data_IF_336327670024
#
_entry.id   IF_336327670024
#
_cell.length_a   1.000
_cell.length_b   1.000
_cell.length_c   1.000
_cell.angle_alpha   90.00
_cell.angle_beta   90.00
_cell.angle_gamma   90.00
#
_symmetry.space_group_name_H-M   'P 1'
#
loop_
_entity.id
_entity.type
_entity.pdbx_description
1 polymer ?
#
# COMPACT_ATOMS: atom_id res chain seq x y z
N UNK A 1 4.75 -11.74 3.68
CA UNK A 1 4.63 -12.42 4.37
C UNK A 1 2.87 -12.20 4.79
N UNK A 2 2.36 -12.80 4.36
CA UNK A 2 0.53 -12.28 5.54
C UNK A 2 0.17 -13.09 6.47
N UNK A 3 -0.35 -13.01 7.63
CA UNK A 3 -0.99 -13.96 8.52
C UNK A 3 -1.91 -14.97 7.89
N UNK A 4 -2.43 -15.98 8.86
CA UNK A 4 -3.75 -16.66 8.62
C UNK A 4 -5.14 -16.15 7.97
N UNK A 5 -4.77 -15.34 8.97
CA UNK A 5 -6.60 -14.21 8.94
C UNK A 5 -6.01 -13.50 7.57
N UNK A 6 -4.74 -13.23 7.08
CA UNK A 6 -4.25 -11.54 6.33
C UNK A 6 -4.47 -10.61 6.62
N UNK A 7 -4.43 -10.16 8.02
CA UNK A 7 -4.82 -8.50 8.38
C UNK A 7 -3.39 -8.31 8.93
N UNK A 8 -1.75 -9.02 8.95
CA UNK A 8 -0.66 -8.77 9.01
C UNK A 8 -0.23 -8.76 7.58
N UNK A 9 0.85 -7.79 7.67
CA UNK A 9 1.82 -7.89 6.75
C UNK A 9 3.31 -8.01 7.33
N UNK A 10 4.11 -9.18 7.24
CA UNK A 10 5.44 -9.39 7.83
C UNK A 10 6.42 -8.79 6.70
N UNK A 11 7.28 -8.14 6.39
CA UNK A 11 8.31 -7.71 6.07
C UNK A 11 9.41 -7.60 5.89
N UNK A 12 10.25 -8.65 6.04
CA UNK A 12 12.05 -8.53 5.93
C UNK A 12 12.63 -7.42 5.29
N UNK A 13 13.47 -6.51 6.89
CA UNK A 13 13.86 -5.17 6.33
C UNK A 13 15.26 -4.89 6.93
N UNK A 14 15.52 -3.80 6.20
CA UNK A 14 16.82 -3.07 6.93
C UNK A 14 16.61 -2.78 8.38
N UNK A 15 17.69 -2.67 9.19
CA UNK A 15 17.58 -1.88 10.30
C UNK A 15 17.61 -0.15 10.42
N UNK A 16 17.95 0.41 8.91
CA UNK A 16 17.23 1.59 8.32
C UNK A 16 16.02 1.30 8.36
N UNK A 17 15.45 0.64 7.28
CA UNK A 17 13.42 0.82 7.16
C UNK A 17 13.12 0.50 8.74
N UNK A 18 13.44 -0.17 9.91
CA UNK A 18 12.76 -0.16 10.57
C UNK A 18 12.66 0.87 12.02
N UNK A 19 14.22 1.19 12.03
CA UNK A 19 14.42 3.04 12.86
C UNK A 19 13.32 3.34 12.27
N UNK A 20 13.66 3.58 10.60
CA UNK A 20 12.45 5.14 10.23
C UNK A 20 11.28 4.84 10.29
N UNK A 21 10.67 3.63 10.34
CA UNK A 21 8.87 3.09 10.98
C UNK A 21 8.88 3.88 12.76
N UNK A 22 9.85 3.10 13.42
CA UNK A 22 10.07 4.01 14.85
C UNK A 22 9.69 4.99 14.86
N UNK A 23 11.12 5.65 14.25
CA UNK A 23 11.07 7.74 14.37
C UNK A 23 9.80 8.17 14.06
N UNK A 24 9.49 7.43 13.15
CA UNK A 24 8.41 7.94 12.22
C UNK A 24 7.10 8.24 13.49
N UNK A 25 6.95 7.02 14.14
CA UNK A 25 5.69 7.06 15.13
C UNK A 25 6.46 7.58 16.47
N UNK A 26 7.02 7.42 16.69
CA UNK A 26 7.82 8.28 18.18
C UNK A 26 7.69 10.00 18.24
N UNK A 27 8.21 10.16 16.58
CA UNK A 27 8.14 12.10 16.71
C UNK A 27 7.48 12.61 15.45
N UNK A 28 7.24 11.49 14.43
CA UNK A 28 6.47 12.25 13.08
C UNK A 28 5.14 11.48 12.79
N UNK A 29 4.18 11.93 13.98
CA UNK A 29 3.08 11.11 13.76
C UNK A 29 1.89 11.46 12.56
N UNK A 30 2.32 12.95 12.25
CA UNK A 30 1.49 13.39 10.85
C UNK A 30 2.03 12.52 9.80
N UNK A 31 3.48 12.02 9.21
CA UNK A 31 3.85 11.27 8.48
C UNK A 31 3.74 9.96 9.00
N UNK A 32 3.51 9.16 9.96
CA UNK A 32 3.35 8.06 10.51
C UNK A 32 1.61 7.76 10.08
N UNK A 33 1.11 8.56 10.39
CA UNK A 33 -0.52 8.45 9.55
C UNK A 33 -0.75 7.91 7.66
N UNK A 34 0.33 8.23 7.66
CA UNK A 34 0.44 7.96 6.04
C UNK A 34 1.15 6.63 5.53
N UNK A 35 1.86 6.09 6.60
CA UNK A 35 2.90 4.68 6.42
C UNK A 35 1.23 3.75 6.80
N UNK A 36 1.43 2.42 6.14
CA UNK A 36 1.22 1.14 7.13
C UNK A 36 0.81 1.38 8.36
N UNK A 37 -0.30 1.24 9.43
CA UNK A 37 0.03 1.10 10.99
C UNK A 37 1.36 -0.08 11.09
N UNK A 38 2.00 0.68 11.85
CA UNK A 38 2.88 -0.30 12.95
C UNK A 38 3.00 -0.73 14.00
N UNK A 39 2.87 -1.91 13.61
CA UNK A 39 2.46 -2.63 14.61
C UNK A 39 3.52 -3.60 15.52
N UNK A 40 4.77 -3.49 15.03
CA UNK A 40 5.78 -3.90 15.53
C UNK A 40 7.25 -4.13 15.00
N UNK A 41 8.29 -4.64 15.68
CA UNK A 41 9.12 -5.57 15.42
C UNK A 41 9.59 -7.07 15.45
N UNK A 42 9.66 -7.59 14.57
CA UNK A 42 10.14 -9.09 15.25
C UNK A 42 11.53 -9.70 15.04
N UNK A 43 12.32 -9.60 16.00
CA UNK A 43 13.63 -9.88 15.70
C UNK A 43 13.83 -11.45 16.22
N UNK A 44 14.61 -12.21 15.11
CA UNK A 44 14.31 -13.72 14.79
C UNK A 44 15.65 -14.92 14.88
N UNK A 45 15.35 -15.32 15.41
CA UNK A 45 16.14 -16.49 15.73
C UNK A 45 16.04 -17.90 15.71
N UNK A 46 17.10 -19.17 16.18
CA UNK A 46 16.58 -20.68 16.05
C UNK A 46 15.63 -21.05 16.87
N UNK A 47 16.06 -20.31 18.28
CA UNK A 47 14.98 -20.13 19.60
C UNK A 47 13.52 -19.90 20.09
N UNK A 48 13.17 -18.99 18.48
CA UNK A 48 12.16 -18.21 18.64
C UNK A 48 11.04 -19.17 18.98
N UNK A 49 9.94 -18.86 19.83
CA UNK A 49 9.04 -19.54 20.50
C UNK A 49 7.71 -18.73 20.29
N UNK A 50 6.20 -19.50 20.48
CA UNK A 50 4.75 -18.32 20.63
C UNK A 50 5.15 -17.55 21.92
N UNK A 51 5.57 -17.60 23.14
CA UNK A 51 5.77 -16.54 23.89
C UNK A 51 6.95 -15.41 23.50
N UNK A 52 7.48 -15.37 22.66
CA UNK A 52 8.68 -14.47 22.38
C UNK A 52 8.12 -13.85 21.39
N UNK A 53 7.11 -14.55 20.66
CA UNK A 53 5.95 -13.23 19.58
C UNK A 53 5.39 -12.98 20.97
N UNK A 54 4.78 -13.36 21.63
CA UNK A 54 3.62 -12.27 22.67
C UNK A 54 4.48 -11.40 23.43
N UNK A 55 5.88 -11.39 23.47
CA UNK A 55 6.36 -10.55 24.11
C UNK A 55 7.23 -9.71 23.68
N UNK A 56 7.69 -9.59 21.88
CA UNK A 56 8.13 -8.96 20.79
C UNK A 56 6.44 -7.93 20.55
N UNK A 57 4.95 -8.51 20.12
CA UNK A 57 4.53 -7.97 19.55
C UNK A 57 3.44 -7.79 20.58
N UNK A 58 3.36 -7.25 21.47
CA UNK A 58 2.16 -7.42 23.00
C UNK A 58 1.07 -6.68 22.00
N UNK A 59 0.88 -5.74 21.53
CA UNK A 59 0.00 -4.85 20.72
C UNK A 59 -1.33 -5.45 19.88
N UNK A 60 -0.70 -7.04 19.52
CA UNK A 60 -1.51 -8.07 18.35
C UNK A 60 -1.10 -9.23 18.84
N UNK A 61 -1.21 -9.25 20.05
CA UNK A 61 -0.91 -10.72 20.95
C UNK A 61 -2.08 -11.28 21.31
N UNK A 62 -3.31 -10.32 21.36
CA UNK A 62 -4.44 -11.36 21.65
C UNK A 62 -5.21 -11.15 20.38
N UNK A 63 -5.00 -10.75 19.09
CA UNK A 63 -5.63 -10.34 18.11
C UNK A 63 -5.38 -11.94 17.04
N UNK A 64 -3.71 -12.09 17.37
CA UNK A 64 -3.33 -13.21 16.92
C UNK A 64 -3.81 -14.84 16.83
N UNK A 65 -3.74 -15.65 16.40
CA UNK A 65 -4.74 -16.78 16.58
C UNK A 65 -3.05 -17.50 16.69
N UNK A 66 -3.86 -18.60 17.65
CA UNK A 66 -2.40 -19.65 18.04
C UNK A 66 -1.66 -20.12 16.71
N UNK A 67 -2.44 -20.76 15.83
CA UNK A 67 -1.96 -21.18 14.35
C UNK A 67 -1.24 -20.01 13.27
N UNK A 68 -1.62 -18.85 13.71
CA UNK A 68 -0.95 -17.68 12.91
C UNK A 68 0.55 -17.67 13.33
N UNK A 69 0.45 -17.55 14.52
CA UNK A 69 1.83 -17.95 15.69
C UNK A 69 2.96 -18.68 15.43
N UNK A 70 2.38 -20.09 15.35
CA UNK A 70 3.09 -21.24 14.84
C UNK A 70 3.43 -20.86 13.11
N UNK A 71 2.72 -20.55 12.30
CA UNK A 71 2.83 -20.35 11.08
C UNK A 71 4.11 -18.91 10.84
N UNK A 72 4.00 -17.86 11.37
CA UNK A 72 4.70 -17.15 11.89
C UNK A 72 6.26 -17.38 12.56
N UNK A 73 6.23 -18.52 13.58
CA UNK A 73 7.55 -19.52 13.57
C UNK A 73 8.32 -19.98 13.05
N UNK A 74 7.17 -20.82 12.18
CA UNK A 74 7.40 -21.76 10.64
C UNK A 74 8.21 -20.73 9.66
N UNK A 75 7.58 -19.79 9.39
CA UNK A 75 8.42 -18.94 8.20
C UNK A 75 9.56 -17.88 8.80
N UNK A 76 9.42 -17.61 9.57
CA UNK A 76 10.69 -17.16 10.69
C UNK A 76 11.72 -18.16 10.50
N UNK A 77 11.78 -19.27 10.72
CA UNK A 77 13.15 -20.46 10.64
C UNK A 77 13.10 -20.65 9.44
N UNK A 78 12.34 -20.21 8.58
CA UNK A 78 12.50 -21.02 7.17
C UNK A 78 13.78 -20.00 6.78
N UNK A 79 13.26 -19.31 6.96
CA UNK A 79 14.06 -17.27 6.80
C UNK A 79 15.52 -17.09 7.25
N UNK A 80 15.48 -17.77 8.59
CA UNK A 80 16.66 -17.16 9.17
C UNK A 80 17.53 -18.66 8.73
N UNK A 81 16.93 -20.14 8.42
CA UNK A 81 17.95 -21.14 7.64
C UNK A 81 18.69 -20.55 6.90
N UNK A 82 17.36 -19.85 5.90
CA UNK A 82 18.07 -19.27 4.42
C UNK A 82 19.18 -18.46 4.68
N UNK A 83 19.62 -17.54 5.35
CA UNK A 83 19.84 -16.41 6.14
C UNK A 83 21.36 -17.22 6.16
N UNK A 84 21.12 -17.84 6.97
CA UNK A 84 22.51 -18.70 7.99
C UNK A 84 23.21 -19.43 6.65
N UNK A 85 22.39 -20.18 5.55
CA UNK A 85 23.15 -21.04 4.49
C UNK A 85 23.30 -20.35 3.52
N UNK A 86 23.49 -18.92 3.36
CA UNK A 86 24.10 -18.03 2.07
C UNK A 86 25.21 -17.09 2.86
N UNK A 87 25.51 -17.27 4.13
CA UNK A 87 26.71 -16.89 4.63
C UNK A 87 28.18 -17.30 3.71
N UNK A 88 28.91 -16.10 2.92
CA UNK A 88 29.93 -16.72 2.75
C UNK A 88 30.85 -16.30 3.15
N UNK A 89 32.48 -17.17 4.08
CA UNK A 89 33.51 -16.55 4.24
C UNK A 89 34.06 -15.40 3.61
N UNK A 90 34.35 -14.79 4.27
CA UNK A 90 35.18 -13.28 3.70
C UNK A 90 36.08 -13.31 2.94
N UNK A 91 35.98 -13.17 1.88
CA UNK A 91 36.55 -13.15 0.45
C UNK A 91 37.02 -11.62 -0.22
N UNK A 92 38.00 -11.08 -0.34
CA UNK A 92 38.68 -9.68 -0.68
C UNK A 92 37.96 -9.08 -1.59
N UNK A 93 37.11 -9.67 -2.92
CA UNK A 93 37.25 -9.50 -4.57
C UNK A 93 35.65 -9.68 -4.80
N UNK A 94 35.27 -7.99 -5.05
CA UNK A 94 33.61 -7.53 -5.26
C UNK A 94 33.79 -7.55 -6.57
N UNK A 95 33.88 -8.73 -7.79
CA UNK A 95 33.43 -8.82 -9.11
C UNK A 95 31.84 -8.92 -9.08
N UNK A 96 31.27 -8.07 -9.75
CA UNK A 96 29.71 -8.04 -9.71
C UNK A 96 29.45 -9.20 -11.14
N UNK A 97 28.49 -9.96 -10.87
CA UNK A 97 28.51 -10.71 -11.81
C UNK A 97 26.61 -11.35 -11.69
N UNK A 98 26.35 -11.59 -12.61
CA UNK A 98 24.60 -11.51 -13.36
C UNK A 98 24.05 -12.82 -12.31
N UNK A 99 24.70 -13.58 -11.28
CA UNK A 99 24.20 -14.40 -10.68
C UNK A 99 23.36 -13.95 -9.13
N UNK A 100 23.75 -12.42 -9.29
CA UNK A 100 23.77 -11.28 -7.86
C UNK A 100 21.75 -11.56 -8.05
N UNK A 101 20.74 -11.62 -9.25
CA UNK A 101 19.68 -11.19 -9.24
C UNK A 101 18.14 -11.42 -8.24
N UNK A 102 19.09 -12.23 -7.03
CA UNK A 102 17.77 -12.84 -6.25
C UNK A 102 18.58 -12.99 -4.59
N UNK A 103 19.37 -12.10 -4.67
CA UNK A 103 19.44 -12.12 -3.18
C UNK A 103 18.58 -11.22 -2.18
N UNK A 104 17.95 -12.22 -1.48
CA UNK A 104 17.35 -11.75 -0.01
C UNK A 104 17.61 -10.86 0.82
N UNK A 105 17.14 -9.84 1.83
CA UNK A 105 17.80 -9.10 2.57
C UNK A 105 18.44 -10.02 3.36
N UNK A 106 19.69 -9.97 3.61
CA UNK A 106 20.68 -11.11 4.54
C UNK A 106 20.12 -10.01 6.08
N UNK A 107 18.99 -10.13 6.39
CA UNK A 107 18.54 -9.70 7.56
C UNK A 107 17.61 -10.91 8.59
N UNK A 108 18.08 -10.70 10.30
CA UNK A 108 16.94 -11.53 10.68
C UNK A 108 15.80 -10.37 12.08
N UNK A 109 15.50 -9.62 10.93
CA UNK A 109 14.63 -8.63 11.56
C UNK A 109 13.39 -8.50 10.31
N UNK A 110 12.50 -8.34 11.27
CA UNK A 110 10.87 -7.73 10.03
C UNK A 110 10.29 -6.71 10.54
N UNK A 111 9.74 -5.87 10.02
CA UNK A 111 8.81 -5.11 9.93
C UNK A 111 7.21 -5.59 10.27
N UNK A 112 6.32 -5.72 11.26
CA UNK A 112 5.06 -5.59 11.20
C UNK A 112 4.17 -4.60 11.29
N UNK A 113 3.24 -4.78 9.77
CA UNK A 113 2.59 -3.59 9.53
C UNK A 113 1.07 -4.53 9.28
N UNK A 114 -0.04 -3.30 9.39
CA UNK A 114 -1.61 -3.59 8.63
C UNK A 114 -1.00 -4.04 7.21
N UNK A 115 -1.76 -4.72 6.96
CA UNK A 115 -1.88 -5.45 5.33
C UNK A 115 -2.89 -4.58 4.54
N UNK A 116 -2.41 -3.62 4.06
CA UNK A 116 -3.30 -2.48 3.21
C UNK A 116 -4.33 -3.21 2.12
N UNK A 117 -4.49 -4.08 2.12
CA UNK A 117 -5.13 -4.89 0.92
C UNK A 117 -6.33 -5.65 2.17
N UNK A 118 -6.19 -6.04 3.32
CA UNK A 118 -7.36 -6.37 4.25
C UNK A 118 -8.19 -5.10 4.51
N UNK A 119 -9.80 -5.73 3.41
CA UNK A 119 -10.67 -4.63 4.06
C UNK A 119 -11.68 -4.71 2.80
N UNK A 120 -11.19 -5.81 2.02
CA UNK A 120 -11.86 -5.76 0.87
C UNK A 120 -12.52 -6.86 0.07
N UNK A 121 -13.59 -6.83 -1.02
CA UNK A 121 -14.22 -7.78 -1.05
C UNK A 121 -13.55 -8.26 -2.84
N UNK A 122 -12.91 -7.08 -2.95
CA UNK A 122 -11.83 -7.33 -4.45
C UNK A 122 -10.87 -6.48 -4.46
N UNK A 123 -9.85 -6.44 -4.10
CA UNK A 123 -9.01 -5.22 -3.66
C UNK A 123 -8.45 -4.91 -5.20
N UNK A 124 -8.63 -3.25 -5.90
CA UNK A 124 -7.91 -3.22 -6.55
C UNK A 124 -6.61 -2.51 -6.06
N UNK A 125 -5.42 -2.99 -6.53
CA UNK A 125 -4.22 -2.35 -6.04
C UNK A 125 -3.32 -1.70 -6.83
N UNK A 126 -2.55 -0.89 -7.05
CA UNK A 126 -1.68 0.12 -7.70
C UNK A 126 -0.10 0.38 -6.72
N UNK A 127 1.02 0.44 -6.79
CA UNK A 127 2.07 0.61 -6.83
C UNK A 127 2.64 1.74 -7.83
N UNK A 128 2.36 3.34 -7.31
CA UNK A 128 3.16 3.97 -7.28
C UNK A 128 4.42 4.66 -7.24
N UNK A 129 5.61 4.15 -7.95
CA UNK A 129 7.68 4.23 -7.38
C UNK A 129 7.25 5.42 -7.33
N UNK A 130 7.52 6.56 -6.73
CA UNK A 130 8.24 7.86 -6.37
C UNK A 130 10.00 8.32 -6.82
N UNK A 131 10.06 9.56 -7.46
CA UNK A 131 10.83 10.16 -7.26
C UNK A 131 11.59 10.15 -9.16
N UNK A 132 12.74 11.29 -9.33
CA UNK A 132 13.19 11.62 -10.26
C UNK A 132 14.19 10.51 -10.27
N UNK A 133 15.34 10.94 -8.93
CA UNK A 133 15.87 9.85 -8.59
C UNK A 133 15.60 8.93 -7.45
N UNK A 134 16.28 7.60 -8.37
CA UNK A 134 15.44 6.37 -7.64
C UNK A 134 16.52 5.47 -6.87
N UNK A 135 17.93 6.55 -6.44
CA UNK A 135 18.62 5.47 -5.73
C UNK A 135 19.64 6.74 -4.62
N UNK A 136 19.72 6.65 -3.70
CA UNK A 136 20.81 6.93 -2.22
C UNK A 136 21.93 7.51 -2.48
N UNK A 137 22.45 8.70 -1.82
CA UNK A 137 23.62 9.01 -2.07
C UNK A 137 25.13 8.28 -1.59
N UNK A 138 24.66 6.99 -1.18
CA UNK A 138 25.87 5.89 -1.15
C UNK A 138 25.33 4.75 -2.22
N UNK A 139 24.73 5.00 -3.15
CA UNK A 139 24.44 3.68 -3.95
C UNK A 139 25.54 3.77 -5.15
N UNK A 140 26.04 2.79 -5.19
CA UNK A 140 26.56 1.75 -6.23
C UNK A 140 26.69 2.42 -7.01
N UNK A 141 27.88 2.91 -7.96
CA UNK A 141 27.83 3.45 -9.49
C UNK A 141 27.01 2.77 -10.70
N UNK A 142 27.16 1.25 -10.68
CA UNK A 142 26.41 0.31 -11.59
C UNK A 142 24.69 0.94 -11.14
N UNK A 143 24.20 0.67 -9.57
CA UNK A 143 22.95 0.84 -9.45
C UNK A 143 22.70 2.43 -9.47
N UNK A 144 23.02 3.15 -9.93
CA UNK A 144 22.62 4.96 -10.14
C UNK A 144 22.71 4.65 -11.45
N UNK A 145 23.45 4.62 -12.31
CA UNK A 145 23.42 3.98 -14.18
C UNK A 145 22.47 3.58 -14.39
N UNK A 146 22.17 2.61 -13.95
CA UNK A 146 20.82 1.36 -14.12
C UNK A 146 19.71 2.28 -13.80
N UNK A 147 19.45 2.75 -12.65
CA UNK A 147 18.17 3.91 -12.30
C UNK A 147 18.13 4.90 -12.87
N UNK A 148 19.37 5.50 -13.38
CA UNK A 148 18.94 6.36 -14.53
C UNK A 148 18.54 6.68 -15.95
N UNK A 149 19.19 5.26 -16.31
CA UNK A 149 18.21 4.54 -17.19
C UNK A 149 16.67 4.49 -17.27
N UNK A 150 16.72 4.20 -16.32
CA UNK A 150 15.17 3.56 -15.79
C UNK A 150 14.18 5.02 -15.70
N UNK A 151 14.55 5.93 -14.59
CA UNK A 151 14.35 7.17 -14.49
C UNK A 151 14.21 7.87 -15.86
N UNK A 152 15.06 7.43 -17.11
CA UNK A 152 15.16 8.45 -18.51
C UNK A 152 13.87 7.46 -20.02
N UNK A 153 13.50 6.28 -19.63
CA UNK A 153 12.79 6.09 -20.30
C UNK A 153 11.71 5.75 -19.39
N UNK A 154 11.60 6.33 -18.00
CA UNK A 154 9.95 5.80 -17.40
C UNK A 154 9.58 7.05 -17.26
N UNK A 155 7.74 7.54 -16.87
CA UNK A 155 7.31 8.30 -16.22
C UNK A 155 8.00 9.07 -15.18
N UNK A 156 9.11 8.30 -14.11
CA UNK A 156 9.94 8.94 -13.24
C UNK A 156 10.48 10.22 -13.59
N UNK A 157 11.05 10.38 -14.97
CA UNK A 157 11.75 11.23 -16.00
C UNK A 157 10.73 12.53 -15.56
N UNK A 158 9.63 12.07 -16.14
CA UNK A 158 8.83 12.89 -16.74
C UNK A 158 7.47 13.33 -15.69
N UNK A 159 7.12 12.79 -14.88
CA UNK A 159 5.76 13.16 -13.81
C UNK A 159 6.96 12.60 -12.59
N UNK A 160 7.71 12.46 -12.45
CA UNK A 160 8.10 11.95 -10.91
C UNK A 160 7.79 10.84 -10.13
N UNK A 161 7.11 9.86 -10.70
CA UNK A 161 6.48 8.78 -10.60
C UNK A 161 6.48 7.37 -11.53
N UNK A 162 6.03 6.52 -11.45
CA UNK A 162 5.97 5.29 -12.36
C UNK A 162 4.72 4.04 -11.59
N UNK A 163 4.05 3.75 -12.80
CA UNK A 163 3.48 2.58 -12.14
C UNK A 163 4.54 1.85 -12.33
N UNK A 164 4.74 0.95 -10.93
CA UNK A 164 5.53 -0.48 -10.78
C UNK A 164 4.92 -1.53 -11.15
N UNK A 165 3.61 -1.79 -10.69
CA UNK A 165 2.70 -2.83 -10.56
C UNK A 165 1.05 -1.92 -10.42
N UNK A 166 -0.02 -2.75 -10.94
CA UNK A 166 -1.13 -2.62 -10.66
C UNK A 166 -1.67 -3.93 -11.11
N UNK A 167 -3.27 -4.26 -9.94
CA UNK A 167 -3.76 -5.86 -10.49
C UNK A 167 -5.45 -4.73 -10.33
N UNK A 168 -5.96 -5.23 -11.03
CA UNK A 168 -7.52 -4.43 -11.37
C UNK A 168 -8.64 -5.84 -11.48
N UNK A 169 -9.73 -5.63 -11.32
CA UNK A 169 -10.45 -6.80 -10.66
C UNK A 169 -11.21 -6.70 -12.17
N UNK A 170 -11.49 -8.00 -13.08
CA UNK A 170 -12.17 -7.59 -14.25
C UNK A 170 -11.61 -6.06 -15.25
N UNK A 171 -10.04 -6.34 -15.14
CA UNK A 171 -9.48 -5.23 -15.69
C UNK A 171 -9.78 -5.70 -17.23
N UNK A 172 -9.93 -6.73 -17.80
CA UNK A 172 -9.90 -6.80 -19.51
C UNK A 172 -11.51 -7.52 -19.91
N UNK A 173 -11.74 -7.43 -20.75
CA UNK A 173 -12.77 -8.19 -21.57
C UNK A 173 -12.39 -9.63 -21.80
N UNK A 174 -11.09 -9.83 -22.30
CA UNK A 174 -10.34 -10.90 -22.69
C UNK A 174 -10.33 -12.12 -21.27
N UNK A 175 -10.99 -12.93 -21.05
CA UNK A 175 -10.86 -14.17 -19.80
C UNK A 175 -9.12 -14.35 -19.85
N UNK A 176 -8.93 -14.57 -20.80
CA UNK A 176 -7.38 -15.09 -20.97
C UNK A 176 -6.33 -13.90 -19.91
N UNK A 177 -6.76 -12.55 -19.99
CA UNK A 177 -5.88 -11.92 -19.55
C UNK A 177 -6.11 -11.96 -18.01
N UNK A 178 -6.91 -12.46 -17.51
CA UNK A 178 -7.18 -12.80 -15.99
C UNK A 178 -6.44 -13.82 -15.09
N UNK A 179 -6.27 -14.01 -14.11
CA UNK A 179 -6.00 -14.55 -12.93
C UNK A 179 -7.44 -15.63 -12.74
N UNK A 180 -7.05 -16.86 -11.77
CA UNK A 180 -8.19 -17.40 -11.22
C UNK A 180 -9.45 -16.96 -10.43
N UNK A 181 -8.58 -15.73 -10.00
CA UNK A 181 -9.35 -14.82 -9.64
C UNK A 181 -10.21 -13.59 -10.09
N UNK A 182 -10.09 -13.54 -11.05
CA UNK A 182 -10.89 -12.29 -12.30
C UNK A 182 -10.20 -11.36 -12.55
N UNK A 183 -8.81 -11.16 -11.92
CA UNK A 183 -8.19 -9.95 -11.80
C UNK A 183 -7.20 -9.88 -13.09
N UNK A 184 -6.97 -8.85 -13.55
CA UNK A 184 -6.07 -8.20 -14.96
C UNK A 184 -4.40 -8.30 -13.72
N UNK A 185 -3.49 -8.74 -14.04
CA UNK A 185 -2.02 -8.28 -13.55
C UNK A 185 -1.84 -7.10 -14.51
N UNK A 186 -1.42 -6.15 -13.99
CA UNK A 186 -0.05 -5.35 -15.03
C UNK A 186 1.26 -5.07 -14.38
N UNK A 187 2.37 -5.86 -14.83
CA UNK A 187 3.41 -5.88 -14.34
C UNK A 187 4.44 -4.87 -14.23
N UNK A 188 5.79 -5.17 -14.06
CA UNK A 188 6.76 -3.89 -14.19
C UNK A 188 6.83 -3.82 -16.16
N UNK A 189 6.72 -4.88 -16.88
CA UNK A 189 6.87 -4.33 -18.68
C UNK A 189 6.04 -3.59 -18.77
N UNK A 190 5.15 -4.00 -18.38
CA UNK A 190 3.59 -2.73 -18.76
C UNK A 190 4.12 -0.81 -18.09
N UNK A 191 4.55 -0.87 -16.88
CA UNK A 191 4.76 -0.01 -16.33
C UNK A 191 5.99 0.98 -16.61
N UNK A 192 6.75 -0.13 -17.56
CA UNK A 192 8.07 0.63 -17.94
C UNK A 192 8.23 0.85 -19.31
N UNK A 193 7.01 -0.04 -19.91
CA UNK A 193 7.77 0.05 -21.60
C UNK A 193 5.97 0.24 -22.47
N UNK A 194 5.27 0.37 -21.52
CA UNK A 194 3.42 0.62 -22.24
C UNK A 194 3.15 2.07 -21.76
N UNK A 195 3.45 2.21 -19.98
CA UNK A 195 3.05 3.77 -19.61
C UNK A 195 4.36 4.81 -19.90
N UNK A 196 3.41 5.63 -20.82
CA UNK A 196 4.71 7.02 -21.11
C UNK A 196 3.71 8.22 -20.72
N UNK A 197 4.47 9.69 -21.32
CA UNK A 197 3.94 10.69 -20.63
C UNK A 197 2.62 11.05 -21.52
N UNK A 198 2.64 10.35 -22.81
CA UNK A 198 0.55 10.67 -23.74
C UNK A 198 -0.45 9.82 -22.91
N UNK A 199 -0.09 8.44 -22.26
CA UNK A 199 -0.96 7.79 -21.79
C UNK A 199 -1.34 7.40 -20.16
N UNK A 200 -0.20 8.11 -19.25
CA UNK A 200 -0.14 7.82 -18.18
C UNK A 200 -1.70 8.11 -17.03
N UNK A 201 -2.50 9.21 -17.94
CA UNK A 201 -3.77 9.72 -17.49
C UNK A 201 -4.92 8.32 -17.44
N UNK A 202 -4.99 7.41 -18.77
CA UNK A 202 -5.29 6.43 -19.32
C UNK A 202 -5.19 5.20 -19.06
N UNK A 203 -3.65 4.81 -18.09
CA UNK A 203 -3.11 4.14 -17.79
C UNK A 203 -3.82 4.12 -15.96
N UNK A 204 -4.01 5.46 -15.56
CA UNK A 204 -4.66 5.84 -13.51
C UNK A 204 -6.02 5.47 -14.50
N UNK A 205 -6.62 5.99 -15.47
CA UNK A 205 -8.33 6.00 -15.25
C UNK A 205 -8.65 4.61 -16.11
N UNK A 206 -7.92 3.30 -15.92
CA UNK A 206 -8.10 1.79 -16.09
C UNK A 206 -7.56 1.46 -15.06
N UNK A 207 -7.00 1.57 -13.59
CA UNK A 207 -7.03 1.76 -12.33
C UNK A 207 -8.47 1.69 -11.43
N UNK A 208 -8.93 3.17 -12.04
CA UNK A 208 -9.97 3.76 -11.57
C UNK A 208 -11.71 3.13 -12.01
N UNK A 209 -11.51 3.08 -13.27
CA UNK A 209 -12.92 2.93 -13.67
C UNK A 209 -13.12 1.43 -14.33
N UNK A 210 -13.90 0.71 -14.29
CA UNK A 210 -14.78 -0.50 -14.37
C UNK A 210 -15.72 -0.52 -14.34
N UNK A 211 -16.68 -0.21 -15.38
CA UNK A 211 -17.93 -0.83 -15.75
C UNK A 211 -18.62 -1.95 -15.60
N UNK A 212 -17.29 -2.91 -16.34
CA UNK A 212 -17.41 -4.72 -15.55
C UNK A 212 -17.54 -5.10 -14.49
N UNK A 213 -17.22 -4.61 -13.66
CA UNK A 213 -16.69 -4.39 -12.11
C UNK A 213 -17.88 -3.62 -11.49
N UNK A 214 -18.37 -2.99 -11.96
CA UNK A 214 -19.55 -1.89 -11.27
C UNK A 214 -19.26 -0.49 -11.34
N UNK A 215 -17.84 -0.42 -11.32
CA UNK A 215 -17.34 1.04 -11.27
C UNK A 215 -17.52 2.03 -12.27
N UNK A 216 -18.64 2.27 -12.24
CA UNK A 216 -19.18 3.90 -13.37
C UNK A 216 -18.48 4.98 -13.07
N UNK A 217 -18.59 5.80 -13.95
CA UNK A 217 -18.13 7.44 -14.28
C UNK A 217 -18.53 7.81 -12.83
N UNK A 218 -19.81 7.75 -11.88
CA UNK A 218 -20.47 8.49 -10.70
C UNK A 218 -18.82 8.06 -9.75
N UNK A 219 -19.11 6.42 -9.52
CA UNK A 219 -18.11 5.92 -8.43
C UNK A 219 -17.01 6.13 -8.65
N UNK A 220 -16.52 5.89 -10.01
CA UNK A 220 -14.87 6.43 -10.20
C UNK A 220 -14.73 7.76 -9.76
N UNK A 221 -15.15 8.95 -10.27
CA UNK A 221 -15.30 10.18 -9.60
C UNK A 221 -15.20 10.36 -8.21
N UNK A 222 -15.83 9.34 -7.56
CA UNK A 222 -16.20 9.88 -5.89
C UNK A 222 -14.35 9.12 -5.43
N UNK A 223 -13.90 8.05 -6.40
CA UNK A 223 -13.18 7.05 -5.56
C UNK A 223 -11.88 8.39 -6.62
N UNK A 224 -11.52 8.74 -7.28
CA UNK A 224 -10.52 9.39 -7.78
C UNK A 224 -10.66 10.94 -6.66
N UNK A 225 -11.88 11.58 -6.27
CA UNK A 225 -11.70 12.75 -5.33
C UNK A 225 -11.26 12.36 -4.12
N UNK A 226 -11.38 11.10 -3.47
CA UNK A 226 -11.08 10.24 -2.11
C UNK A 226 -9.57 10.24 -2.64
N UNK A 227 -8.91 9.86 -2.85
CA UNK A 227 -7.67 9.63 -3.48
C UNK A 227 -6.64 11.37 -3.74
N UNK A 228 -7.66 11.96 -4.35
CA UNK A 228 -7.30 13.23 -4.39
C UNK A 228 -7.01 14.42 -2.72
N UNK A 229 -8.07 13.99 -2.22
CA UNK A 229 -7.57 14.31 -1.12
C UNK A 229 -6.70 13.75 0.34
N UNK A 230 -6.66 12.91 0.02
CA UNK A 230 -5.34 11.88 0.82
C UNK A 230 -4.37 12.65 -0.05
N UNK A 231 -4.17 12.06 -1.63
CA UNK A 231 -2.84 12.79 -1.76
C UNK A 231 -2.61 14.34 -1.49
N UNK A 232 -3.38 15.25 -1.55
CA UNK A 232 -2.72 16.53 -0.96
C UNK A 232 -2.78 16.77 0.33
N UNK A 233 -3.42 15.80 1.28
CA UNK A 233 -2.74 15.24 2.70
C UNK A 233 -1.18 14.98 2.70
N UNK A 234 -0.80 14.27 1.79
CA UNK A 234 0.29 13.77 1.28
C UNK A 234 1.47 14.37 1.42
N UNK A 235 0.57 15.51 0.05
CA UNK A 235 2.22 16.82 -0.31
C UNK A 235 1.97 17.58 0.95
N UNK A 236 0.96 18.24 1.82
CA UNK A 236 0.94 18.60 2.74
C UNK A 236 2.25 18.11 3.96
N UNK A 237 2.11 17.33 4.09
CA UNK A 237 2.64 16.34 5.25
C UNK A 237 3.86 16.49 5.15
N UNK A 238 4.52 15.84 3.71
CA UNK A 238 5.77 15.67 3.05
C UNK A 238 6.64 16.80 2.43
N UNK A 239 5.57 18.42 2.77
CA UNK A 239 6.72 19.53 2.38
C UNK A 239 6.52 20.06 4.18
N UNK A 240 6.23 19.38 4.80
CA UNK A 240 6.54 19.91 6.43
C UNK A 240 7.70 18.84 6.95
N UNK A 241 8.06 17.94 6.01
CA UNK A 241 8.73 17.20 6.86
C UNK A 241 9.91 16.88 6.34
N UNK A 242 10.70 17.16 7.17
CA UNK A 242 12.46 16.98 6.73
C UNK A 242 13.17 15.66 6.12
N UNK A 243 12.67 14.71 5.70
CA UNK A 243 12.77 13.25 4.97
C UNK A 243 13.69 13.02 4.04
N UNK A 244 14.08 11.95 3.38
CA UNK A 244 14.56 11.48 1.92
C UNK A 244 14.54 10.63 1.71
N UNK A 245 13.53 10.14 0.45
CA UNK A 245 13.00 9.09 0.16
C UNK A 245 13.64 8.27 -1.13
N UNK A 246 14.25 6.90 -1.47
CA UNK A 246 14.66 6.61 -2.71
C UNK A 246 13.99 5.32 -3.19
N UNK A 247 13.32 5.69 -4.33
CA UNK A 247 12.25 4.25 -4.56
C UNK A 247 11.05 4.12 -3.44
N UNK A 248 10.96 4.86 -2.63
CA UNK A 248 9.44 4.68 -1.78
C UNK A 248 8.58 4.85 -3.43
N UNK A 249 7.01 4.43 -2.28
CA UNK A 249 5.70 4.09 -3.15
C UNK A 249 4.81 4.78 -2.49
N UNK A 250 3.96 5.21 -3.31
CA UNK A 250 2.29 5.12 -2.93
C UNK A 250 1.79 4.30 -3.39
N UNK A 251 0.92 3.51 -2.62
CA UNK A 251 0.23 2.34 -2.74
C UNK A 251 -1.27 2.94 -2.33
N UNK A 252 -1.69 2.89 -3.59
CA UNK A 252 -3.57 3.08 -3.76
C UNK A 252 -4.01 1.48 -4.14
N UNK A 253 -5.01 1.48 -2.83
CA UNK A 253 -5.91 0.73 -3.03
C UNK A 253 -7.60 0.80 -2.58
N UNK A 254 -8.10 0.07 -3.37
CA UNK A 254 -9.77 0.44 -3.04
C UNK A 254 -10.64 -0.76 -3.44
N UNK A 255 -12.15 -1.12 -2.95
CA UNK A 255 -12.85 -1.58 -3.50
C UNK A 255 -13.39 -2.05 -4.87
N UNK A 256 -12.63 -2.73 -5.58
CA UNK A 256 -13.00 -3.38 -7.03
C UNK A 256 -14.67 -3.85 -7.55
N UNK A 257 -15.62 -4.49 -6.25
CA UNK A 257 -16.44 -4.72 -6.79
C UNK A 257 -17.70 -3.71 -6.66
N UNK A 258 -17.72 -3.09 -7.78
CA UNK A 258 -18.73 -2.22 -7.94
C UNK A 258 -20.45 -2.22 -6.46
N UNK A 259 -20.76 -3.56 -6.11
CA UNK A 259 -21.83 -3.63 -5.87
C UNK A 259 -21.40 -3.70 -4.19
N UNK A 260 -20.35 -4.42 -3.74
CA UNK A 260 -19.58 -3.98 -2.76
C UNK A 260 -19.33 -2.68 -2.18
N UNK A 261 -18.50 -1.90 -3.07
CA UNK A 261 -18.03 -0.41 -3.17
C UNK A 261 -20.04 0.54 -3.11
N UNK A 262 -20.78 0.13 -3.81
CA UNK A 262 -22.22 0.88 -3.43
C UNK A 262 -22.73 0.76 -2.61
N UNK A 263 -23.03 -0.33 -1.72
CA UNK A 263 -23.59 -0.70 -0.05
C UNK A 263 -22.67 -0.74 0.73
N UNK A 264 -21.35 -0.17 0.70
CA UNK A 264 -20.25 0.34 2.00
C UNK A 264 -20.78 1.94 1.53
N UNK A 265 -21.09 2.75 0.70
CA UNK A 265 -20.88 3.91 0.50
C UNK A 265 -22.52 4.04 1.36
N UNK A 266 -23.34 3.57 0.48
CA UNK A 266 -25.00 3.46 0.98
C UNK A 266 -24.99 3.22 2.81
N UNK A 267 -24.30 2.37 3.17
CA UNK A 267 -24.22 2.69 5.05
C UNK A 267 -23.62 3.51 5.44
N UNK A 268 -22.48 4.55 4.85
CA UNK A 268 -22.02 5.63 5.56
C UNK A 268 -22.89 6.80 5.00
N UNK A 269 -23.52 6.74 4.16
CA UNK A 269 -24.36 7.79 4.40
C UNK A 269 -25.23 7.68 5.24
N UNK A 270 -26.03 6.64 5.29
CA UNK A 270 -27.36 6.31 6.33
C UNK A 270 -26.75 6.63 7.95
N UNK A 271 -25.77 6.14 7.78
CA UNK A 271 -25.02 5.94 9.36
C UNK A 271 -25.14 7.54 9.79
N UNK A 272 -24.96 8.55 8.56
CA UNK A 272 -24.16 10.26 8.75
C UNK A 272 -25.56 10.36 8.72
N UNK A 273 -27.19 10.18 8.34
CA UNK A 273 -28.06 10.81 8.20
C UNK A 273 -28.85 10.29 9.39
N UNK A 274 -28.72 9.24 9.90
CA UNK A 274 -29.15 8.81 10.82
C UNK A 274 -30.71 7.90 10.65
N UNK A 275 -30.77 7.37 9.61
CA UNK A 275 -32.05 6.42 8.90
C UNK A 275 -31.36 5.48 9.11
N UNK A 276 -32.28 4.57 9.62
CA UNK A 276 -32.44 2.78 9.38
C UNK A 276 -32.34 2.24 8.00
N UNK A 277 -31.10 1.30 7.89
CA UNK A 277 -30.39 1.03 6.91
C UNK A 277 -31.19 -0.25 6.94
N UNK A 278 -32.61 -0.19 5.71
CA UNK A 278 -33.67 -1.72 5.63
C UNK A 278 -32.31 -2.71 5.17
N UNK A 279 -31.99 -3.60 5.18
CA UNK A 279 -31.36 -5.10 5.08
C UNK A 279 -32.36 -5.62 4.55
N UNK A 280 -32.35 -6.11 2.84
CA UNK A 280 -33.09 -6.68 1.85
C UNK A 280 -32.55 -8.12 1.82
N UNK A 281 -33.48 -9.35 2.29
CA UNK A 281 -33.12 -10.37 2.78
C UNK A 281 -32.82 -11.28 1.23
N UNK A 282 -32.11 -10.99 0.69
CA UNK A 282 -31.02 -11.93 -0.15
C UNK A 282 -30.79 -12.91 0.07
N UNK A 283 -30.59 -14.38 -0.01
CA UNK A 283 -29.53 -15.12 0.58
C UNK A 283 -28.35 -15.24 -0.20
N UNK A 284 -27.61 -14.24 0.98
CA UNK A 284 -26.17 -14.45 1.10
C UNK A 284 -25.45 -15.86 1.39
N UNK A 285 -25.01 -16.07 0.84
CA UNK A 285 -24.39 -17.82 0.71
C UNK A 285 -22.61 -17.62 1.35
N UNK A 286 -22.19 -17.80 2.23
CA UNK A 286 -20.83 -17.52 2.64
C UNK A 286 -20.01 -18.55 1.87
N UNK A 287 -19.31 -18.35 0.39
CA UNK A 287 -18.75 -19.24 -0.45
C UNK A 287 -17.48 -19.82 0.23
N UNK A 288 -17.56 -20.85 1.02
CA UNK A 288 -16.79 -22.24 1.68
C UNK A 288 -15.51 -22.32 1.59
N UNK A 289 -14.73 -22.20 3.11
CA UNK A 289 -13.84 -23.29 3.16
C UNK A 289 -12.42 -22.83 3.12
N UNK A 290 -12.34 -22.43 3.97
CA UNK A 290 -10.11 -22.31 4.06
C UNK A 290 -9.50 -23.34 3.47
N UNK A 291 -8.64 -22.94 2.73
CA UNK A 291 -8.04 -24.07 2.13
C UNK A 291 -6.76 -23.39 2.10
N UNK A 292 -5.42 -23.45 2.49
CA UNK A 292 -4.06 -22.96 2.47
C UNK A 292 -3.47 -22.47 0.90
N UNK A 293 -3.85 -21.00 0.81
CA UNK A 293 -3.14 -20.41 -0.22
C UNK A 293 -1.94 -18.91 0.17
N UNK A 294 -0.85 -19.06 -0.15
CA UNK A 294 0.12 -18.31 0.61
C UNK A 294 -0.04 -17.09 -0.16
N UNK A 295 -0.46 -16.14 0.57
CA UNK A 295 -0.69 -15.00 0.45
C UNK A 295 0.53 -13.74 0.38
N UNK A 296 1.32 -14.42 -0.08
CA UNK A 296 2.98 -14.02 -0.41
C UNK A 296 2.91 -13.13 -1.65
N UNK A 297 3.32 -11.89 -0.89
CA UNK A 297 3.52 -10.34 -1.57
C UNK A 297 5.24 -10.37 -1.06
N UNK A 298 5.81 -10.80 -1.86
CA UNK A 298 7.28 -11.06 -2.08
C UNK A 298 7.21 -9.48 -2.89
N UNK A 299 8.41 -8.94 -2.04
CA UNK A 299 9.53 -7.83 -2.71
C UNK A 299 10.62 -8.49 -3.83
N UNK A 300 10.65 -7.59 -5.32
CA UNK A 300 11.81 -8.05 -5.36
C UNK A 300 13.04 -7.42 -5.41
N UNK A 301 14.21 -7.78 -5.68
CA UNK A 301 15.63 -7.06 -5.34
C UNK A 301 15.79 -5.54 -5.70
N UNK A 302 14.54 -4.60 -6.47
CA UNK A 302 14.04 -3.54 -6.51
C UNK A 302 13.17 -3.23 -5.96
N UNK A 303 12.79 -3.57 -4.89
CA UNK A 303 11.63 -3.18 -4.02
C UNK A 303 10.34 -2.81 -4.41
N UNK A 304 10.03 -4.10 -5.26
CA UNK A 304 8.77 -3.77 -6.01
C UNK A 304 8.09 -4.92 -5.60
N UNK A 305 6.58 -4.83 -5.38
CA UNK A 305 5.86 -5.86 -5.19
C UNK A 305 5.45 -7.04 -6.24
N UNK A 306 5.80 -8.61 -6.27
CA UNK A 306 5.13 -9.53 -6.65
C UNK A 306 4.02 -9.71 -6.50
N UNK A 307 2.65 -9.97 -7.23
CA UNK A 307 1.33 -10.04 -7.32
C UNK A 307 1.42 -11.60 -7.47
N UNK A 308 1.53 -12.85 -6.11
CA UNK A 308 1.30 -14.15 -6.27
C UNK A 308 -0.44 -14.15 -6.22
N UNK A 309 -0.88 -15.62 -7.42
CA UNK A 309 -2.37 -16.19 -7.50
C UNK A 309 -2.75 -16.67 -5.97
N UNK A 310 -2.83 -15.31 -5.52
CA UNK A 310 -4.60 -15.72 -4.52
C UNK A 310 -4.33 -15.05 -2.93
N UNK A 311 -5.12 -14.36 -2.88
CA UNK A 311 -5.62 -13.79 -1.55
C UNK A 311 -6.87 -13.05 -1.21
N UNK A 312 -7.82 -13.04 -0.18
CA UNK A 312 -9.06 -12.11 -0.23
C UNK A 312 -9.21 -12.30 1.58
N UNK A 313 -9.49 -11.42 2.40
CA UNK A 313 -10.24 -10.80 3.49
C UNK A 313 -10.08 -10.00 4.28
N UNK A 314 -10.96 -9.33 5.17
CA UNK A 314 -11.02 -8.58 6.15
C UNK A 314 -11.48 -7.47 6.20
N UNK A 315 -11.44 -6.45 7.35
CA UNK A 315 -12.17 -5.13 7.90
C UNK A 315 -11.23 -4.09 8.11
N UNK A 316 -11.64 -3.08 8.68
CA UNK A 316 -10.79 -1.58 9.22
C UNK A 316 -9.71 -1.27 8.73
N UNK A 317 -9.48 0.03 8.43
CA UNK A 317 -10.28 1.44 9.62
C UNK A 317 -9.41 2.71 8.93
N UNK A 318 -9.82 3.45 8.94
CA UNK A 318 -10.56 4.80 9.71
C UNK A 318 -10.35 5.98 8.34
N UNK A 319 -12.33 6.67 8.11
CA UNK A 319 -12.16 7.40 7.18
C UNK A 319 -13.71 8.42 7.21
N UNK A 320 -13.30 10.14 7.60
CA UNK A 320 -14.44 10.83 7.60
C UNK A 320 -14.34 12.14 6.99
N UNK A 321 -14.65 12.87 6.04
CA UNK A 321 -15.06 14.14 5.62
C UNK A 321 -15.94 14.41 4.01
N UNK A 322 -15.92 13.06 3.46
CA UNK A 322 -16.66 13.37 1.91
C UNK A 322 -18.19 13.73 2.05
N UNK A 323 -18.74 13.99 3.00
CA UNK A 323 -20.57 14.52 3.33
C UNK A 323 -21.03 15.98 2.65
N UNK A 324 -19.79 16.79 2.34
CA UNK A 324 -20.25 18.43 1.59
C UNK A 324 -20.30 18.39 0.49
N UNK A 325 -20.98 18.14 -0.44
CA UNK A 325 -20.84 18.67 -1.89
C UNK A 325 -22.27 18.65 -2.34
N UNK A 326 -22.77 20.06 -2.52
CA UNK A 326 -24.02 21.06 -3.30
C UNK A 326 -22.85 21.24 -3.99
N UNK A 327 -23.85 21.28 -5.69
CA UNK A 327 -23.88 22.45 -6.84
C UNK A 327 -23.79 23.33 -6.13
N UNK A 328 -22.72 24.56 -7.01
CA UNK A 328 -21.95 25.75 -7.37
C UNK A 328 -22.82 27.02 -6.26
N UNK A 329 -21.43 27.24 -5.77
CA UNK A 329 -20.82 28.47 -4.92
C UNK A 329 -19.64 28.69 -4.66
N UNK A 330 -18.74 29.99 -4.40
CA UNK A 330 -17.91 30.21 -3.57
C UNK A 330 -18.02 30.39 -2.20
N UNK A 331 -17.60 29.72 -1.48
CA UNK A 331 -17.52 29.88 -0.62
C UNK A 331 -15.85 29.46 0.25
N UNK A 332 -15.80 31.09 1.35
CA UNK A 332 -14.31 31.37 1.77
C UNK A 332 -13.82 30.51 2.69
N UNK A 333 -12.53 29.56 3.70
CA UNK A 333 -11.60 29.28 4.72
C UNK A 333 -12.41 30.33 5.51
N UNK A 334 -13.08 30.10 6.65
CA UNK A 334 -13.01 30.14 8.19
C UNK A 334 -12.78 29.27 9.05
N UNK A 335 -11.59 28.81 10.03
CA UNK A 335 -11.54 27.91 11.21
C UNK A 335 -12.16 28.55 12.26
N UNK A 336 -12.79 28.19 12.66
CA UNK A 336 -12.69 27.82 14.46
C UNK A 336 -13.20 26.44 14.55
N UNK A 337 -13.00 26.46 16.08
CA UNK A 337 -13.28 25.20 17.06
C UNK A 337 -14.79 25.00 17.38
N UNK A 338 -15.22 23.65 17.38
CA UNK A 338 -15.38 23.53 18.59
C UNK A 338 -15.92 21.68 18.85
N UNK A 339 -14.83 21.04 20.07
CA UNK A 339 -15.60 19.66 19.61
C UNK A 339 -16.73 19.09 20.73
N UNK A 340 -18.09 18.51 20.51
CA UNK A 340 -18.44 17.60 21.40
C UNK A 340 -18.82 16.29 20.98
N UNK A 341 -19.26 15.33 21.76
CA UNK A 341 -19.25 13.56 21.74
C UNK A 341 -20.96 13.50 21.84
N UNK A 342 -20.91 12.78 20.88
CA UNK A 342 -22.20 11.93 20.71
C UNK A 342 -21.81 10.23 20.39
N UNK A 343 -22.27 9.79 21.64
CA UNK A 343 -22.24 8.18 21.30
C UNK A 343 -23.20 7.38 21.17
N UNK A 344 -23.97 6.91 20.01
CA UNK A 344 -24.25 5.80 19.79
C UNK A 344 -23.82 4.89 19.11
N UNK A 345 -24.25 3.70 19.33
CA UNK A 345 -23.30 2.22 19.31
C UNK A 345 -24.81 1.26 18.12
N UNK A 346 -24.17 1.46 17.13
CA UNK A 346 -24.15 0.47 16.17
C UNK A 346 -23.45 -0.46 15.86
N UNK A 347 -22.98 -1.64 16.44
CA UNK A 347 -21.83 -2.99 15.98
C UNK A 347 -22.38 -3.06 14.39
N UNK A 348 -21.89 -2.91 13.80
CA UNK A 348 -22.07 -2.82 12.42
C UNK A 348 -20.76 -2.33 11.21
N UNK A 349 -19.68 -3.28 11.29
CA UNK A 349 -18.33 -2.57 10.78
C UNK A 349 -18.72 -1.47 9.65
N UNK A 350 -18.45 -0.24 8.69
CA UNK A 350 -18.29 0.16 7.69
C UNK A 350 -17.13 -0.23 7.15
N UNK A 351 -17.74 -0.77 5.71
CA UNK A 351 -16.59 -1.35 4.79
C UNK A 351 -15.44 -0.42 4.13
N UNK A 352 -14.26 -0.83 4.36
CA UNK A 352 -13.10 -0.11 4.26
C UNK A 352 -12.89 -0.03 2.19
N UNK A 353 -13.33 1.07 2.11
CA UNK A 353 -14.07 1.52 0.22
C UNK A 353 -12.49 1.94 -0.32
N UNK A 354 -11.49 2.67 0.37
CA UNK A 354 -9.92 3.12 -0.42
C UNK A 354 -9.04 2.99 1.01
N UNK A 355 -7.89 3.26 0.46
CA UNK A 355 -6.62 3.35 1.21
C UNK A 355 -6.01 4.08 0.37
N UNK A 356 -4.82 4.88 0.60
CA UNK A 356 -3.77 5.49 0.14
C UNK A 356 -2.22 5.19 1.41
N UNK A 357 -1.46 4.87 0.83
CA UNK A 357 -0.30 4.82 1.82
C UNK A 357 0.66 4.59 1.20
N UNK A 358 1.78 5.35 2.11
CA UNK A 358 3.40 5.62 1.92
C UNK A 358 4.04 4.34 2.40
N UNK A 359 4.96 4.02 1.54
CA UNK A 359 5.62 2.54 1.42
C UNK A 359 7.12 2.56 1.08
N UNK A 360 7.85 1.56 1.11
CA UNK A 360 9.13 1.09 1.10
C UNK A 360 10.19 2.15 1.49
N UNK A 361 10.59 2.00 2.85
CA UNK A 361 10.92 2.92 3.52
C UNK A 361 12.82 2.22 3.41
N UNK A 362 13.31 1.42 2.71
CA UNK A 362 15.01 0.67 3.00
C UNK A 362 15.97 1.39 2.35
N UNK A 363 15.61 2.83 1.70
CA UNK A 363 16.52 3.59 1.29
C UNK A 363 15.89 4.98 1.68
N UNK A 364 15.24 4.80 3.17
CA UNK A 364 14.87 6.37 4.10
C UNK A 364 15.42 6.94 4.84
N UNK A 365 15.50 8.10 4.82
CA UNK A 365 15.83 8.60 6.35
C UNK A 365 15.51 10.32 6.59
N UNK A 366 15.97 10.91 7.79
CA UNK A 366 15.31 12.02 8.33
C UNK A 366 16.44 12.48 8.22
N UNK A 367 16.03 14.25 7.77
CA UNK A 367 17.07 14.91 6.96
C UNK A 367 17.08 15.99 7.65
N UNK A 368 16.89 16.72 8.72
CA UNK A 368 16.78 17.77 9.61
C UNK A 368 17.48 18.66 8.68
N UNK A 369 17.34 20.04 8.86
CA UNK A 369 18.08 21.24 8.04
C UNK A 369 18.08 21.15 6.61
N UNK A 370 17.62 20.28 5.70
CA UNK A 370 17.62 20.03 4.70
C UNK A 370 16.62 20.64 3.66
N UNK A 371 15.61 20.64 4.10
CA UNK A 371 14.03 20.89 3.34
C UNK A 371 13.38 19.67 3.70
N UNK A 372 12.00 19.77 2.63
CA UNK A 372 11.35 18.70 2.21
C UNK A 372 12.03 17.46 1.12
N UNK A 373 11.19 17.12 0.94
CA UNK A 373 12.00 15.70 -0.09
C UNK A 373 11.31 16.16 -1.57
N UNK A 374 11.76 17.52 -2.45
CA UNK A 374 11.08 17.81 -3.65
C UNK A 374 11.19 16.75 -4.88
N UNK A 375 12.51 15.68 -5.00
CA UNK A 375 12.02 14.87 -5.28
C UNK A 375 10.90 13.50 -5.23
N UNK A 376 10.63 13.49 -4.32
CA UNK A 376 9.16 12.68 -4.06
C UNK A 376 7.97 13.57 -3.99
N UNK A 377 8.01 15.16 -3.75
CA UNK A 377 6.72 15.50 -3.63
C UNK A 377 6.54 16.09 -5.52
N UNK A 378 7.75 16.14 -6.30
CA UNK A 378 7.30 16.38 -7.71
C UNK A 378 6.45 15.12 -8.42
N UNK A 379 7.04 14.00 -7.88
CA UNK A 379 5.56 13.04 -8.02
C UNK A 379 4.12 12.61 -7.56
N UNK A 380 4.15 13.20 -6.26
CA UNK A 380 3.04 13.74 -5.71
C UNK A 380 2.18 14.59 -6.43
N UNK A 381 2.51 15.94 -6.75
CA UNK A 381 2.04 16.88 -7.28
C UNK A 381 1.96 16.56 -8.89
N UNK A 382 2.31 15.30 -9.39
CA UNK A 382 1.76 15.13 -10.63
C UNK A 382 0.79 13.85 -10.78
N UNK A 383 0.26 13.25 -9.37
CA UNK A 383 -0.62 12.38 -8.94
C UNK A 383 -1.73 13.31 -9.12
N UNK A 384 -1.73 14.11 -8.35
CA UNK A 384 -2.25 15.56 -7.65
C UNK A 384 -3.48 15.63 -9.19
N UNK A 385 -2.26 16.17 -10.17
CA UNK A 385 -3.14 16.49 -11.31
C UNK A 385 -3.66 15.59 -12.24
N UNK A 386 -3.69 14.59 -11.89
CA UNK A 386 -4.44 13.10 -12.67
C UNK A 386 -5.51 13.22 -11.93
N UNK A 387 -5.22 13.01 -10.60
CA UNK A 387 -6.95 12.04 -9.95
C UNK A 387 -7.49 13.90 -10.08
N UNK A 388 -7.47 14.98 -9.95
CA UNK A 388 -8.13 16.21 -10.60
C UNK A 388 -8.59 15.85 -11.71
N UNK A 389 -7.99 15.72 -13.31
CA UNK A 389 -8.80 15.25 -14.31
C UNK A 389 -9.51 14.26 -13.76
N UNK A 390 -9.44 13.24 -13.39
CA UNK A 390 -9.74 11.58 -13.10
C UNK A 390 -11.11 11.91 -12.15
N UNK A 391 -11.29 13.12 -11.18
CA UNK A 391 -12.07 13.73 -10.49
C UNK A 391 -13.40 14.43 -11.32
N UNK A 392 -12.80 15.49 -12.09
CA UNK A 392 -13.45 16.48 -12.86
C UNK A 392 -14.02 15.77 -14.23
N UNK A 393 -12.88 15.06 -15.33
CA UNK A 393 -14.00 14.82 -16.59
C UNK A 393 -14.76 13.48 -16.56
#
# INVERSE_FOLDING_TARGET
MCDSQGELFIKPCTDQELQFYKTANESHQAFADLMPVFMGELELNDSTSVRDLDEQLPAVSEILSKETKEEIIKFSKEQAAEAAAQSPAPSTDRQWTEKAKSRKIETNKSVVLENSAYGYTRPNIMDAKLGKRLWADDAPKAKQERFDIITKETTNGSHGFRIAGMRVYKGSTNPNELDEQGYKVYDKHYGRLEVNADNVVEAMRKFIFNPQAGIDEEIGKIIAGLFLNDLRRIEEVLASEESRMYSASLLFTFEGDGNALRAALDRTRADMSGEQYKKDDGPYTPGLSASRVDSGIEMDDEGQMVFPINAAIGQNMILANLAQAPASQDIQLTADSDADSMSGSSNGDIPRIYSLKLIDFAHAEWTPGQGPDENALFGVRSLIKIFEQLADD
#
